data_IF_581957426057
#
_entry.id   IF_581957426057
#
_cell.length_a   1.000
_cell.length_b   1.000
_cell.length_c   1.000
_cell.angle_alpha   90.00
_cell.angle_beta   90.00
_cell.angle_gamma   90.00
#
_symmetry.space_group_name_H-M   'P 1'
#
loop_
_entity.id
_entity.type
_entity.pdbx_description
1 polymer ?
#
# COMPACT_ATOMS: atom_id res chain seq x y z
N UNK A 1 -8.31 18.33 -22.24
CA UNK A 1 -8.45 16.80 -21.32
C UNK A 1 -7.22 16.91 -20.77
N UNK A 2 -6.97 16.25 -19.32
CA UNK A 2 -6.16 16.12 -18.68
C UNK A 2 -5.54 14.75 -18.76
N UNK A 3 -4.42 14.30 -18.94
CA UNK A 3 -3.48 13.00 -19.17
C UNK A 3 -4.08 12.69 -17.70
N UNK A 4 -4.67 11.24 -18.01
CA UNK A 4 -4.61 10.55 -16.97
C UNK A 4 -3.62 9.65 -16.18
N UNK A 5 -2.99 9.94 -15.26
CA UNK A 5 -1.98 9.74 -14.99
C UNK A 5 -1.72 8.59 -14.04
N UNK A 6 -3.35 7.98 -13.52
CA UNK A 6 -3.22 6.82 -12.42
C UNK A 6 -4.64 6.17 -12.67
N UNK A 7 -4.67 4.98 -12.89
CA UNK A 7 -5.88 3.94 -12.89
C UNK A 7 -7.07 4.42 -11.86
N UNK A 8 -8.23 3.83 -11.93
CA UNK A 8 -9.32 4.11 -10.87
C UNK A 8 -10.16 4.98 -10.52
N UNK A 9 -9.77 6.02 -12.12
CA UNK A 9 -10.36 7.57 -11.41
C UNK A 9 -12.08 7.11 -11.94
N UNK A 10 -12.84 6.96 -10.72
CA UNK A 10 -14.29 6.19 -11.08
C UNK A 10 -14.88 7.70 -10.49
N UNK A 11 -14.45 8.83 -10.03
CA UNK A 11 -14.75 9.78 -9.65
C UNK A 11 -15.33 11.12 -10.61
N UNK A 12 -14.16 10.99 -12.21
CA UNK A 12 -14.44 11.99 -13.13
C UNK A 12 -15.19 10.98 -14.48
N UNK A 13 -15.21 9.47 -14.14
CA UNK A 13 -15.46 9.05 -15.22
C UNK A 13 -16.50 8.18 -15.01
N UNK A 14 -17.87 8.09 -15.97
CA UNK A 14 -18.61 6.90 -16.04
C UNK A 14 -18.09 5.77 -16.56
N UNK A 15 -17.70 4.81 -15.44
CA UNK A 15 -17.35 3.57 -15.79
C UNK A 15 -18.06 2.34 -15.49
N UNK A 16 -18.46 1.40 -16.94
CA UNK A 16 -19.03 0.40 -16.90
C UNK A 16 -18.45 -0.99 -16.19
N UNK A 17 -16.72 -0.89 -16.96
CA UNK A 17 -15.54 -2.15 -16.51
C UNK A 17 -14.40 -1.16 -16.01
N UNK A 18 -14.16 -1.51 -15.33
CA UNK A 18 -12.77 -0.87 -14.65
C UNK A 18 -11.63 -1.72 -15.00
N UNK A 19 -10.08 -1.99 -16.15
CA UNK A 19 -9.37 -2.67 -15.95
C UNK A 19 -8.03 -1.82 -15.68
N UNK A 20 -7.75 -0.90 -15.02
CA UNK A 20 -6.95 0.01 -15.29
C UNK A 20 -6.46 0.19 -13.27
N UNK A 21 -7.35 -0.82 -12.71
CA UNK A 21 -6.55 -1.53 -11.35
C UNK A 21 -7.27 -2.66 -10.57
N UNK A 22 -6.41 -3.18 -9.93
CA UNK A 22 -6.03 -4.49 -9.28
C UNK A 22 -6.99 -4.40 -7.96
N UNK A 23 -8.18 -4.80 -8.29
CA UNK A 23 -9.09 -4.10 -6.84
C UNK A 23 -9.33 -5.63 -6.94
N UNK A 24 -10.02 -6.01 -5.48
CA UNK A 24 -11.04 -7.44 -5.47
C UNK A 24 -12.19 -7.11 -5.92
N UNK A 25 -13.20 -8.32 -6.59
CA UNK A 25 -14.17 -7.93 -7.39
C UNK A 25 -15.30 -8.50 -5.93
N UNK A 26 -14.78 -8.84 -5.15
CA UNK A 26 -15.61 -9.64 -4.26
C UNK A 26 -15.82 -8.29 -3.12
N UNK A 27 -15.38 -7.11 -2.93
CA UNK A 27 -14.74 -6.13 -2.11
C UNK A 27 -13.88 -6.35 -0.80
N UNK A 28 -14.40 -5.53 -0.04
CA UNK A 28 -13.86 -5.82 1.19
C UNK A 28 -13.61 -6.80 2.00
N UNK A 29 -13.50 -8.07 2.60
CA UNK A 29 -13.54 -9.54 3.14
C UNK A 29 -14.11 -8.42 4.48
N UNK A 30 -14.97 -9.44 5.32
CA UNK A 30 -16.12 -8.54 6.67
C UNK A 30 -15.02 -8.50 7.81
N UNK A 31 -14.42 -9.67 7.84
CA UNK A 31 -13.45 -9.78 8.81
C UNK A 31 -11.98 -8.35 8.84
N UNK A 32 -12.09 -7.97 7.50
CA UNK A 32 -11.28 -6.35 7.52
C UNK A 32 -12.09 -5.22 7.98
N UNK A 33 -13.24 -5.12 7.77
CA UNK A 33 -14.73 -3.95 7.73
C UNK A 33 -14.36 -4.06 9.30
N UNK A 34 -14.59 -5.34 10.09
CA UNK A 34 -15.08 -5.73 11.59
C UNK A 34 -13.47 -4.99 11.82
N UNK A 35 -12.61 -5.41 12.01
CA UNK A 35 -11.20 -4.60 12.35
C UNK A 35 -11.24 -2.97 12.43
N UNK A 36 -11.90 -2.96 11.20
CA UNK A 36 -11.13 -1.41 10.84
C UNK A 36 -12.27 -0.65 11.67
N UNK A 37 -13.57 -0.95 11.64
CA UNK A 37 -14.43 -0.38 12.78
C UNK A 37 -13.76 -0.29 14.17
N UNK A 38 -13.65 -1.64 14.26
CA UNK A 38 -13.08 -1.79 16.13
C UNK A 38 -11.49 -0.88 16.15
N UNK A 39 -10.84 -0.57 15.31
CA UNK A 39 -9.82 0.28 15.61
C UNK A 39 -10.30 1.58 15.15
N UNK A 40 -10.82 2.57 14.83
CA UNK A 40 -11.46 3.57 14.77
C UNK A 40 -11.19 4.30 16.26
N UNK A 41 -11.30 3.67 17.53
CA UNK A 41 -10.97 4.29 18.90
C UNK A 41 -9.57 4.44 18.84
N UNK A 42 -8.74 3.81 18.09
CA UNK A 42 -7.48 4.30 18.38
C UNK A 42 -6.90 5.04 17.52
N UNK A 43 -7.56 6.23 16.85
CA UNK A 43 -7.71 6.93 16.01
C UNK A 43 -7.51 8.34 16.91
N UNK A 44 -7.62 8.31 17.79
CA UNK A 44 -7.33 9.07 19.10
C UNK A 44 -6.25 9.32 19.85
N UNK A 45 -5.06 8.43 19.45
CA UNK A 45 -3.85 8.48 19.52
C UNK A 45 -3.26 8.35 18.29
N UNK A 46 -1.47 8.85 18.47
CA UNK A 46 -0.67 8.62 17.51
C UNK A 46 -0.45 7.52 16.98
N UNK A 47 -0.48 7.09 15.53
CA UNK A 47 0.22 5.79 15.34
C UNK A 47 1.51 5.38 15.72
N UNK A 48 1.39 4.15 15.52
CA UNK A 48 3.09 3.18 16.11
C UNK A 48 3.87 3.74 14.93
N UNK A 49 4.47 4.31 14.94
CA UNK A 49 6.23 4.76 13.85
C UNK A 49 7.02 3.60 13.77
N UNK A 50 6.90 2.76 14.71
CA UNK A 50 7.37 1.68 13.95
C UNK A 50 6.84 0.09 13.75
N UNK A 51 5.97 0.24 13.59
CA UNK A 51 4.53 -0.64 13.03
C UNK A 51 5.33 -2.15 13.78
N UNK A 52 5.47 -1.52 15.07
CA UNK A 52 5.76 -3.07 15.49
C UNK A 52 4.72 -4.28 15.37
N UNK A 53 3.44 -4.08 15.63
CA UNK A 53 2.23 -5.35 16.02
C UNK A 53 2.07 -5.65 14.19
N UNK A 54 2.21 -4.67 13.14
CA UNK A 54 2.42 -5.02 11.91
C UNK A 54 3.26 -5.96 11.32
N UNK A 55 4.30 -5.71 12.00
CA UNK A 55 5.59 -6.29 11.58
C UNK A 55 5.41 -7.89 12.08
N UNK A 56 5.16 -8.20 13.33
CA UNK A 56 4.88 -9.08 13.93
C UNK A 56 4.40 -10.13 13.52
N UNK A 57 3.18 -9.62 13.00
CA UNK A 57 1.75 -10.32 12.28
C UNK A 57 2.24 -10.99 11.40
N UNK A 58 3.37 -10.19 10.21
CA UNK A 58 3.25 -10.28 9.04
C UNK A 58 4.69 -11.34 8.92
N UNK A 59 5.36 -11.17 10.02
CA UNK A 59 6.72 -11.97 9.81
C UNK A 59 6.57 -13.35 10.75
N UNK A 60 5.20 -13.16 11.32
CA UNK A 60 4.69 -15.06 11.55
C UNK A 60 3.79 -15.56 10.84
N UNK A 61 3.46 -14.27 9.41
CA UNK A 61 2.30 -15.41 8.40
C UNK A 61 3.47 -15.88 7.78
N UNK A 62 4.64 -14.70 7.08
CA UNK A 62 5.13 -15.50 6.42
C UNK A 62 6.39 -16.41 6.42
N UNK A 63 6.58 -16.53 7.92
CA UNK A 63 7.64 -17.30 8.44
C UNK A 63 9.07 -16.23 8.18
N UNK A 64 9.46 -14.87 8.13
CA UNK A 64 10.17 -13.79 7.63
C UNK A 64 10.64 -13.19 8.73
N UNK A 65 12.11 -12.95 9.84
CA UNK A 65 12.32 -12.53 10.34
C UNK A 65 11.93 -10.75 10.31
N UNK A 66 11.75 -10.51 11.73
CA UNK A 66 11.06 -9.04 11.45
C UNK A 66 12.10 -7.99 11.04
N UNK A 67 13.16 -8.20 11.43
CA UNK A 67 14.13 -7.67 10.51
C UNK A 67 14.34 -7.15 9.05
N UNK A 68 13.93 -7.79 8.47
CA UNK A 68 13.59 -8.26 7.09
C UNK A 68 12.54 -7.35 6.32
N UNK A 69 11.71 -7.46 7.50
CA UNK A 69 10.29 -6.10 6.84
C UNK A 69 10.24 -4.62 7.18
N UNK A 70 9.58 -4.06 5.98
CA UNK A 70 9.80 -2.61 6.41
C UNK A 70 8.25 -2.06 5.96
N UNK A 71 7.12 -1.58 6.65
CA UNK A 71 6.25 -1.38 6.25
C UNK A 71 6.63 0.66 5.70
N UNK A 72 5.60 0.80 4.85
CA UNK A 72 5.42 2.24 4.04
C UNK A 72 3.82 2.05 4.26
N UNK A 73 3.74 3.64 3.76
CA UNK A 73 2.50 3.80 3.08
C UNK A 73 2.14 3.94 1.56
N UNK A 74 2.49 2.77 1.13
CA UNK A 74 1.99 2.40 -0.18
C UNK A 74 3.47 2.29 -0.66
N UNK A 75 3.76 1.42 -1.91
CA UNK A 75 5.13 1.35 -2.31
C UNK A 75 5.91 2.23 -2.89
N UNK A 76 5.18 3.54 -3.40
CA UNK A 76 6.21 4.80 -3.45
C UNK A 76 6.87 5.48 -2.21
N UNK A 77 6.46 5.07 -1.40
CA UNK A 77 7.47 5.22 -0.42
C UNK A 77 8.20 4.48 -0.28
N UNK A 78 8.15 3.08 -0.05
CA UNK A 78 9.02 2.14 -0.32
C UNK A 78 10.08 2.30 -1.43
N UNK A 79 9.58 2.90 -2.67
CA UNK A 79 10.37 2.87 -3.91
C UNK A 79 11.77 4.31 -3.06
N UNK A 80 11.60 5.05 -2.77
CA UNK A 80 12.03 6.79 -2.63
C UNK A 80 12.91 6.13 -1.20
N UNK A 81 12.11 5.48 -0.61
CA UNK A 81 13.01 4.94 1.17
C UNK A 81 14.28 3.93 0.11
N UNK A 82 13.95 2.87 -0.94
CA UNK A 82 15.26 2.27 -0.95
C UNK A 82 16.39 2.98 -1.79
N UNK A 83 15.67 3.92 -2.63
CA UNK A 83 16.57 4.75 -3.76
C UNK A 83 17.25 5.26 -2.54
N UNK A 84 16.72 6.31 -1.75
CA UNK A 84 17.40 6.99 -0.69
C UNK A 84 18.53 6.20 0.18
N UNK A 85 18.35 4.63 0.44
CA UNK A 85 19.08 3.84 1.28
C UNK A 85 20.31 3.30 0.15
N UNK A 86 20.31 2.93 -0.66
CA UNK A 86 21.06 2.18 -1.71
C UNK A 86 21.90 3.62 -2.40
N UNK A 87 21.35 5.08 -2.82
CA UNK A 87 22.16 5.65 -3.18
C UNK A 87 22.65 5.60 -4.82
N UNK A 88 21.97 4.79 -5.56
CA UNK A 88 22.69 4.24 -6.63
C UNK A 88 22.85 5.23 -7.63
N UNK A 89 24.30 4.63 -8.64
CA UNK A 89 24.93 5.74 -9.52
C UNK A 89 23.61 5.82 -10.32
N UNK A 90 22.53 5.18 -10.83
CA UNK A 90 22.15 4.81 -11.90
C UNK A 90 20.78 3.78 -11.49
N UNK A 91 19.80 4.17 -11.89
CA UNK A 91 18.48 3.66 -12.00
C UNK A 91 17.96 3.21 -13.28
N UNK A 92 17.66 1.89 -13.25
CA UNK A 92 16.82 1.23 -14.88
C UNK A 92 15.38 1.13 -14.40
N UNK A 93 14.31 1.67 -15.09
CA UNK A 93 12.85 1.75 -14.76
C UNK A 93 12.28 1.15 -16.25
N UNK A 94 11.60 0.13 -16.35
CA UNK A 94 10.70 -0.21 -17.37
C UNK A 94 9.65 0.76 -17.83
N UNK A 95 9.57 0.76 -18.92
CA UNK A 95 8.73 1.77 -19.50
C UNK A 95 7.74 1.12 -20.55
N UNK A 96 6.21 1.33 -20.57
CA UNK A 96 5.50 2.64 -19.59
C UNK A 96 5.17 1.60 -18.29
N UNK A 97 5.09 2.07 -17.04
CA UNK A 97 5.28 1.28 -15.79
C UNK A 97 4.07 2.27 -14.92
N UNK A 98 3.86 1.50 -13.84
CA UNK A 98 2.90 2.38 -12.92
C UNK A 98 3.36 3.28 -12.25
#
# INVERSE_FOLDING_TARGET
MRPVIHGGDIYQNEIELDFSVNINPFGIPEKVKEAMQESLELCEHYPDIHHAKLIEKIGAHYHIPEEHILCGNGASELFVAVVHAIKPGKIVIPAPSI
#
